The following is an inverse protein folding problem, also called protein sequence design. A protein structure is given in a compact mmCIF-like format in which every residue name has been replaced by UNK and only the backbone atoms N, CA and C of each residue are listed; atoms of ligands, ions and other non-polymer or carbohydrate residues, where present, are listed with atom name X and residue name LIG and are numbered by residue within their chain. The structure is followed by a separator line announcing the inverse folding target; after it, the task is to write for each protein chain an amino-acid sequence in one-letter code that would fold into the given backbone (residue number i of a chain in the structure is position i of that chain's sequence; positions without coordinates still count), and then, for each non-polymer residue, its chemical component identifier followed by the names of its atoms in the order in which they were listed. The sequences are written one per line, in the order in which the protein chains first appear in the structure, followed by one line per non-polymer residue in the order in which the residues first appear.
data_IF_196100084418
#
_entry.id   IF_196100084418
#
_cell.length_a   1.000
_cell.length_b   1.000
_cell.length_c   1.000
_cell.angle_alpha   90.00
_cell.angle_beta   90.00
_cell.angle_gamma   90.00
#
_symmetry.space_group_name_H-M   'P 1'
#
loop_
_entity.id
_entity.type
_entity.pdbx_description
1 polymer ?
#
# COMPACT_ATOMS: atom_id res chain seq x y z
N UNK A 1 79.59 -8.71 76.44
CA UNK A 1 79.84 -10.06 75.97
C UNK A 1 78.22 -9.65 74.87
N UNK A 2 78.25 -8.55 73.51
CA UNK A 2 77.11 -8.45 72.91
C UNK A 2 77.45 -9.04 71.48
N UNK A 3 76.31 -9.89 70.69
CA UNK A 3 76.28 -10.13 69.33
C UNK A 3 74.72 -9.64 69.29
N UNK A 4 74.98 -8.73 68.32
CA UNK A 4 73.98 -7.96 67.31
C UNK A 4 73.44 -9.19 66.24
N UNK A 5 72.23 -9.34 66.13
CA UNK A 5 71.69 -9.99 64.70
C UNK A 5 71.86 -9.62 63.70
N UNK A 6 71.96 -9.70 62.55
CA UNK A 6 72.56 -9.66 61.12
C UNK A 6 70.61 -9.26 60.34
N UNK A 7 71.08 -7.66 59.98
CA UNK A 7 70.70 -7.23 58.99
C UNK A 7 70.20 -7.93 57.61
N UNK A 8 68.23 -8.24 56.65
CA UNK A 8 68.35 -8.63 56.21
C UNK A 8 67.83 -7.48 55.01
N UNK A 9 67.86 -7.59 53.94
CA UNK A 9 67.89 -6.61 52.37
C UNK A 9 66.40 -6.65 52.22
N UNK A 10 65.81 -5.18 51.77
CA UNK A 10 64.56 -4.98 51.31
C UNK A 10 64.26 -5.81 49.81
N UNK A 11 63.35 -6.29 49.54
CA UNK A 11 62.97 -6.27 47.92
C UNK A 11 61.61 -5.58 48.05
N UNK A 12 61.53 -4.19 48.28
CA UNK A 12 60.42 -3.52 47.65
C UNK A 12 59.77 -3.77 46.16
N UNK A 13 58.74 -4.73 46.41
CA UNK A 13 57.91 -5.03 44.54
C UNK A 13 56.92 -3.21 44.29
N UNK A 14 57.14 -2.43 44.13
CA UNK A 14 56.28 -1.52 43.64
C UNK A 14 55.18 -2.37 43.17
N UNK A 15 54.02 -2.32 43.35
CA UNK A 15 52.68 -2.69 43.17
C UNK A 15 51.87 -1.74 42.32
N UNK A 16 51.39 -1.28 40.82
CA UNK A 16 50.51 -0.62 40.56
C UNK A 16 49.06 -1.10 41.18
N UNK A 17 48.55 -0.16 41.42
CA UNK A 17 47.10 -0.48 41.71
C UNK A 17 46.32 0.02 40.63
N UNK A 18 45.80 -0.79 40.34
CA UNK A 18 44.58 -0.34 38.91
C UNK A 18 43.41 0.50 38.91
N UNK A 19 43.29 1.67 38.05
CA UNK A 19 42.44 2.65 38.46
C UNK A 19 40.95 2.34 38.34
N UNK A 20 40.64 1.95 39.52
CA UNK A 20 38.67 1.51 39.87
C UNK A 20 38.06 2.62 38.33
N UNK A 21 37.66 2.08 37.42
CA UNK A 21 36.79 2.94 36.24
C UNK A 21 35.96 2.62 36.89
N UNK A 22 35.03 4.05 37.40
CA UNK A 22 33.58 4.10 38.23
C UNK A 22 33.06 3.57 36.63
N UNK A 23 32.37 2.16 36.68
CA UNK A 23 31.44 1.78 36.12
C UNK A 23 29.89 2.28 35.89
N UNK A 24 29.39 3.18 36.80
CA UNK A 24 27.98 3.99 36.52
C UNK A 24 28.48 5.09 35.41
N UNK A 25 29.60 5.40 35.31
CA UNK A 25 29.98 6.82 33.56
C UNK A 25 30.02 5.73 32.77
N UNK A 26 30.74 4.56 32.45
CA UNK A 26 30.59 3.47 31.66
C UNK A 26 28.96 3.29 31.00
N UNK A 27 28.12 2.64 32.08
CA UNK A 27 26.93 2.44 32.16
C UNK A 27 25.97 3.51 31.53
N UNK A 28 26.18 5.24 31.87
CA UNK A 28 25.39 6.36 31.47
C UNK A 28 25.97 6.07 30.60
N UNK A 29 26.96 5.91 30.03
CA UNK A 29 27.47 6.38 28.50
C UNK A 29 27.05 5.31 27.51
N UNK A 30 26.93 4.32 27.77
CA UNK A 30 26.63 3.35 26.76
C UNK A 30 24.86 3.28 26.88
N UNK A 31 24.04 3.81 27.89
CA UNK A 31 22.31 4.23 27.78
C UNK A 31 22.42 5.46 26.83
N UNK A 32 23.33 6.30 27.15
CA UNK A 32 23.15 7.89 26.30
C UNK A 32 23.19 7.46 24.72
N UNK A 33 24.30 6.31 25.13
CA UNK A 33 24.27 5.90 23.05
C UNK A 33 23.93 5.46 22.33
N UNK A 34 22.50 4.75 23.20
CA UNK A 34 21.54 3.66 22.72
C UNK A 34 20.61 4.57 22.65
N UNK A 35 20.59 5.44 23.37
CA UNK A 35 19.20 6.54 23.03
C UNK A 35 19.18 7.36 22.33
N UNK A 36 20.78 8.16 22.07
CA UNK A 36 21.52 8.18 20.86
C UNK A 36 20.71 7.63 19.48
N UNK A 37 21.32 6.62 19.32
CA UNK A 37 21.09 5.72 17.77
C UNK A 37 19.48 5.90 18.04
N UNK A 38 18.86 5.23 18.86
CA UNK A 38 17.51 4.68 18.57
C UNK A 38 16.39 6.17 18.14
N UNK A 39 16.79 7.72 18.59
CA UNK A 39 16.77 9.07 18.12
C UNK A 39 17.38 9.29 16.43
N UNK A 40 18.51 8.85 16.72
CA UNK A 40 19.00 9.03 14.84
C UNK A 40 18.22 7.83 14.13
N UNK A 41 18.02 6.66 14.31
CA UNK A 41 16.96 6.24 14.06
C UNK A 41 15.84 6.50 13.35
N UNK A 42 15.07 7.20 14.43
CA UNK A 42 13.58 7.58 14.20
C UNK A 42 13.64 8.26 13.28
N UNK A 43 14.62 9.26 13.65
CA UNK A 43 14.73 10.34 12.42
C UNK A 43 15.22 10.00 11.19
N UNK A 44 15.93 8.98 11.05
CA UNK A 44 15.62 8.06 9.37
C UNK A 44 14.79 8.45 9.16
N UNK A 45 14.17 7.34 9.48
CA UNK A 45 12.47 6.70 9.27
C UNK A 45 11.57 7.70 8.74
N UNK A 46 11.49 8.64 9.62
CA UNK A 46 10.81 9.88 9.77
C UNK A 46 11.11 10.43 8.35
N UNK A 47 12.12 10.54 8.07
CA UNK A 47 12.62 11.52 6.49
C UNK A 47 12.57 10.35 5.37
N UNK A 48 12.33 9.33 5.14
CA UNK A 48 12.23 8.37 4.33
C UNK A 48 10.60 8.02 4.40
N UNK A 49 9.65 8.03 5.24
CA UNK A 49 8.26 8.22 4.82
C UNK A 49 7.94 9.83 4.24
N UNK A 50 8.33 10.72 4.93
CA UNK A 50 8.14 12.03 4.14
C UNK A 50 8.26 12.47 3.01
N UNK A 51 9.94 11.91 2.22
CA UNK A 51 9.72 12.09 1.07
C UNK A 51 9.40 11.30 0.20
N UNK A 52 8.80 9.87 0.59
CA UNK A 52 8.00 9.11 -0.15
C UNK A 52 6.89 9.42 -0.51
N UNK A 53 5.94 10.78 1.13
CA UNK A 53 4.88 11.20 0.84
C UNK A 53 5.09 11.99 -0.37
N UNK A 54 5.79 12.95 -0.24
CA UNK A 54 6.04 13.96 -0.87
C UNK A 54 6.37 13.86 -2.38
N UNK A 55 6.59 12.48 -3.19
CA UNK A 55 6.85 12.11 -4.44
C UNK A 55 5.62 11.71 -5.02
N UNK A 56 4.79 10.89 -3.96
CA UNK A 56 3.68 10.59 -4.23
C UNK A 56 2.66 11.64 -4.35
N UNK A 57 3.04 13.08 -3.34
CA UNK A 57 2.13 14.19 -3.79
C UNK A 57 2.62 14.84 -5.43
N UNK A 58 3.46 14.18 -5.78
CA UNK A 58 4.37 15.11 -6.70
C UNK A 58 4.02 14.21 -7.87
N UNK A 59 3.89 13.09 -7.98
CA UNK A 59 3.31 12.29 -8.73
C UNK A 59 1.51 12.71 -9.19
N UNK A 60 0.99 12.69 -8.06
CA UNK A 60 -0.36 13.45 -7.94
C UNK A 60 -0.76 14.60 -8.79
N UNK A 61 -0.10 15.42 -8.48
CA UNK A 61 0.05 16.37 -9.01
C UNK A 61 0.64 16.72 -10.95
N UNK A 62 1.65 15.91 -10.65
CA UNK A 62 1.89 15.73 -12.35
C UNK A 62 1.01 14.55 -13.27
N UNK A 63 0.15 14.13 -12.74
CA UNK A 63 -0.80 13.64 -13.71
C UNK A 63 -2.18 14.25 -13.59
N UNK A 64 -2.30 14.98 -12.33
CA UNK A 64 -3.47 15.75 -12.84
C UNK A 64 -3.53 17.06 -14.09
N UNK A 65 -1.86 17.37 -13.97
CA UNK A 65 -1.09 18.82 -14.93
C UNK A 65 -1.17 18.04 -16.37
N UNK A 66 -0.66 16.67 -16.17
CA UNK A 66 -0.80 16.06 -17.83
C UNK A 66 -1.41 15.57 -18.58
N UNK A 67 -2.50 16.55 -18.41
CA UNK A 67 -3.67 16.44 -19.34
C UNK A 67 -3.29 16.12 -20.95
N UNK A 68 -3.12 14.83 -21.35
CA UNK A 68 -2.86 14.25 -22.99
C UNK A 68 -1.37 14.52 -23.67
N UNK A 69 -0.80 13.47 -23.70
CA UNK A 69 0.56 13.84 -24.92
C UNK A 69 0.21 13.06 -25.49
N UNK A 70 -0.79 11.80 -25.43
CA UNK A 70 -1.58 11.30 -26.68
C UNK A 70 -2.84 11.19 -26.33
N UNK A 71 -4.31 11.88 -26.58
CA UNK A 71 -4.95 11.18 -26.00
C UNK A 71 -5.40 9.34 -27.25
N UNK A 72 -5.83 8.70 -26.55
CA UNK A 72 -6.63 7.92 -27.07
C UNK A 72 -8.06 8.32 -27.01
N UNK A 73 -8.19 8.42 -28.03
CA UNK A 73 -10.02 9.25 -28.10
C UNK A 73 -11.00 8.76 -27.52
N UNK A 74 -10.80 7.01 -27.39
CA UNK A 74 -11.57 5.88 -27.04
C UNK A 74 -11.19 5.74 -25.43
N UNK A 75 -12.23 6.07 -24.84
CA UNK A 75 -12.29 5.25 -23.71
C UNK A 75 -12.69 3.93 -23.27
N UNK A 76 -12.05 2.78 -22.95
CA UNK A 76 -12.40 1.64 -23.38
C UNK A 76 -11.72 0.56 -22.15
N UNK A 77 -12.43 -0.18 -21.82
CA UNK A 77 -11.64 -1.60 -21.28
C UNK A 77 -11.27 -2.52 -22.33
N UNK A 78 -10.06 -3.33 -22.29
CA UNK A 78 -9.38 -4.37 -23.28
C UNK A 78 -9.09 -5.44 -22.15
N UNK A 79 -10.05 -6.25 -22.59
CA UNK A 79 -9.54 -7.73 -21.41
C UNK A 79 -8.68 -8.83 -22.47
N UNK A 80 -7.74 -9.05 -21.76
CA UNK A 80 -6.91 -10.33 -21.96
C UNK A 80 -7.15 -11.63 -21.14
N UNK A 81 -6.51 -12.34 -21.16
CA UNK A 81 -6.19 -13.25 -20.35
C UNK A 81 -4.96 -14.07 -20.47
N UNK A 82 -3.98 -14.50 -19.42
CA UNK A 82 -2.99 -14.91 -19.27
C UNK A 82 -2.25 -15.58 -18.49
N UNK A 83 -1.70 -16.69 -18.07
CA UNK A 83 -1.10 -17.92 -17.04
C UNK A 83 -0.02 -17.89 -17.02
N UNK A 84 0.17 -17.54 -15.62
CA UNK A 84 1.82 -17.26 -14.89
C UNK A 84 2.00 -18.04 -13.62
N UNK A 85 2.69 -19.08 -13.86
CA UNK A 85 2.75 -19.97 -12.85
C UNK A 85 2.05 -20.68 -12.30
N UNK A 86 1.07 -21.17 -13.01
CA UNK A 86 -0.16 -21.73 -13.08
C UNK A 86 -1.53 -20.94 -11.99
N UNK A 87 -1.21 -19.95 -12.31
CA UNK A 87 -1.94 -18.47 -11.87
C UNK A 87 -2.87 -18.11 -13.07
N UNK A 88 -3.69 -18.37 -13.50
CA UNK A 88 -4.92 -18.01 -14.75
C UNK A 88 -5.40 -16.60 -14.38
N UNK A 89 -5.16 -16.01 -15.14
CA UNK A 89 -5.54 -14.45 -15.12
C UNK A 89 -6.40 -13.63 -15.53
N UNK A 90 -7.38 -12.90 -15.48
CA UNK A 90 -8.00 -12.33 -16.44
C UNK A 90 -7.75 -10.50 -16.06
N UNK A 91 -7.17 -9.90 -17.44
CA UNK A 91 -6.68 -8.53 -16.95
C UNK A 91 -7.41 -7.50 -18.30
N UNK A 92 -7.77 -6.73 -16.95
CA UNK A 92 -8.79 -5.35 -17.30
C UNK A 92 -7.76 -4.13 -17.75
N UNK A 93 -7.09 -3.90 -19.12
CA UNK A 93 -6.81 -2.63 -19.53
C UNK A 93 -7.53 -1.60 -19.33
N UNK A 94 -7.24 0.00 -18.50
CA UNK A 94 -8.02 0.87 -18.30
C UNK A 94 -7.79 1.62 -19.30
N UNK A 95 -7.95 1.89 -20.40
CA UNK A 95 -7.49 2.94 -21.87
C UNK A 95 -8.69 4.34 -21.31
N UNK A 96 -7.52 5.70 -21.32
CA UNK A 96 -8.30 6.57 -20.93
C UNK A 96 -9.53 7.11 -20.22
N UNK A 97 -9.18 5.84 -19.23
CA UNK A 97 -10.46 5.94 -17.99
C UNK A 97 -10.10 6.97 -16.33
N UNK A 98 -11.46 7.05 -16.21
CA UNK A 98 -11.04 8.29 -15.01
C UNK A 98 -11.88 7.56 -13.50
N UNK A 99 -10.98 7.60 -12.71
CA UNK A 99 -11.67 7.07 -11.61
C UNK A 99 -12.45 7.83 -10.48
N UNK A 100 -13.61 7.35 -9.68
CA UNK A 100 -14.05 7.47 -8.34
C UNK A 100 -14.67 6.74 -7.87
N UNK A 101 -14.47 7.67 -6.11
CA UNK A 101 -15.13 6.37 -5.18
C UNK A 101 -16.95 6.54 -4.94
N UNK A 102 -17.75 5.36 -5.21
CA UNK A 102 -18.89 6.12 -4.87
C UNK A 102 -19.21 4.55 -3.66
N UNK A 103 -20.42 5.59 -2.50
CA UNK A 103 -21.18 4.71 -1.52
C UNK A 103 -21.94 4.04 -2.61
N UNK A 104 -22.62 4.56 -3.48
CA UNK A 104 -23.37 3.69 -4.28
C UNK A 104 -23.13 2.86 -5.21
N UNK A 105 -24.08 2.02 -5.34
CA UNK A 105 -23.95 1.11 -7.15
C UNK A 105 -24.07 1.99 -7.77
N UNK A 106 -22.74 2.47 -9.15
CA UNK A 106 -23.99 3.05 -10.17
C UNK A 106 -25.19 2.66 -11.05
N UNK A 107 -25.48 2.94 -11.42
CA UNK A 107 -26.75 3.05 -12.78
C UNK A 107 -26.36 2.31 -13.74
N UNK A 108 -26.40 0.69 -13.55
CA UNK A 108 -26.17 -0.39 -15.58
C UNK A 108 -26.37 0.59 -16.58
N UNK A 109 -27.37 1.46 -16.47
CA UNK A 109 -27.98 1.82 -17.68
C UNK A 109 -27.04 3.38 -17.92
N UNK A 110 -25.87 3.96 -16.88
CA UNK A 110 -25.39 5.15 -17.26
C UNK A 110 -23.97 4.27 -18.07
N UNK A 111 -23.86 4.85 -19.44
CA UNK A 111 -23.12 4.35 -20.60
C UNK A 111 -21.67 4.95 -20.43
N UNK A 112 -21.47 6.04 -19.31
CA UNK A 112 -20.55 6.75 -19.15
C UNK A 112 -19.61 5.58 -18.20
N UNK A 113 -20.19 4.80 -17.53
CA UNK A 113 -19.44 3.68 -16.12
C UNK A 113 -19.00 2.68 -16.91
N UNK A 114 -17.67 2.07 -17.13
CA UNK A 114 -17.06 1.23 -17.93
C UNK A 114 -16.91 -0.25 -16.98
N UNK A 115 -16.03 0.10 -15.81
CA UNK A 115 -16.16 -0.86 -14.75
C UNK A 115 -16.24 -0.22 -13.84
N UNK A 116 -17.09 -1.23 -12.68
CA UNK A 116 -17.24 -1.07 -11.05
C UNK A 116 -16.74 -2.56 -10.38
N UNK A 117 -15.58 -2.26 -9.50
CA UNK A 117 -15.45 -3.14 -8.65
C UNK A 117 -15.48 -2.80 -7.13
N UNK A 118 -15.71 -3.46 -5.87
CA UNK A 118 -16.03 -3.25 -4.54
C UNK A 118 -14.56 -2.63 -4.13
N UNK A 119 -13.74 -1.73 -3.47
CA UNK A 119 -13.02 -1.00 -3.14
C UNK A 119 -11.87 -1.64 -2.02
N UNK A 120 -13.08 -1.47 -1.01
CA UNK A 120 -12.13 -1.41 0.14
C UNK A 120 -13.03 -2.59 1.31
N UNK A 121 -12.57 -3.37 1.96
CA UNK A 121 -13.30 -4.52 2.80
C UNK A 121 -13.90 -3.94 3.52
N UNK A 122 -14.83 -4.77 3.97
CA UNK A 122 -15.97 -4.30 5.17
C UNK A 122 -15.93 -5.27 6.17
N UNK A 123 -15.98 -4.82 7.86
CA UNK A 123 -15.58 -5.15 9.18
C UNK A 123 -16.70 -6.23 8.88
N UNK A 124 -16.03 -7.66 9.68
CA UNK A 124 -17.43 -8.80 10.16
C UNK A 124 -18.36 -7.89 11.63
N UNK A 125 -17.48 -7.02 12.11
CA UNK A 125 -17.97 -7.25 13.46
C UNK A 125 -18.97 -5.82 13.49
N UNK A 126 -18.76 -4.48 12.78
CA UNK A 126 -19.74 -3.27 12.80
C UNK A 126 -20.03 -2.90 11.25
N UNK A 127 -19.17 -3.73 10.42
CA UNK A 127 -20.11 -3.68 9.11
C UNK A 127 -19.41 -2.07 8.28
N UNK A 128 -18.89 -1.73 9.41
CA UNK A 128 -17.80 -0.10 8.72
C UNK A 128 -16.92 -0.90 7.87
N UNK A 129 -16.23 0.48 7.05
CA UNK A 129 -15.37 0.05 6.11
C UNK A 129 -13.47 -0.11 7.08
N UNK A 130 -13.21 -0.98 6.48
CA UNK A 130 -11.75 -1.30 7.09
C UNK A 130 -10.97 -0.36 6.28
N UNK A 131 -9.99 0.37 7.14
CA UNK A 131 -9.09 1.40 6.98
C UNK A 131 -9.38 2.91 6.71
N UNK A 132 -8.73 3.54 6.81
CA UNK A 132 -9.12 5.34 5.99
C UNK A 132 -9.99 5.16 4.50
N UNK A 133 -10.78 5.87 4.66
CA UNK A 133 -11.42 6.16 3.45
C UNK A 133 -12.27 7.53 3.32
N UNK A 134 -11.84 8.06 2.14
CA UNK A 134 -12.55 9.31 1.84
C UNK A 134 -12.89 9.48 0.54
N UNK A 135 -14.09 10.20 0.62
CA UNK A 135 -15.06 10.31 -0.86
C UNK A 135 -15.11 12.05 -0.80
N UNK A 136 -14.95 12.54 -1.65
CA UNK A 136 -14.78 14.03 -2.30
C UNK A 136 -13.77 14.99 -1.19
N UNK A 137 -12.92 14.33 -0.17
CA UNK A 137 -12.78 15.12 0.54
C UNK A 137 -13.39 14.99 2.12
N UNK A 138 -14.64 14.07 1.94
CA UNK A 138 -14.88 13.77 3.83
C UNK A 138 -14.72 12.11 3.80
N UNK A 139 -13.84 12.59 5.36
CA UNK A 139 -13.50 11.52 5.61
C UNK A 139 -14.53 10.26 6.37
N UNK A 140 -14.79 9.49 5.68
CA UNK A 140 -15.87 8.32 6.20
C UNK A 140 -15.47 7.54 6.91
N UNK A 141 -14.05 6.65 6.82
CA UNK A 141 -13.84 5.59 8.16
C UNK A 141 -12.25 6.10 8.26
N UNK A 142 -11.78 5.45 9.17
CA UNK A 142 -10.25 5.49 9.67
C UNK A 142 -9.44 3.96 10.02
N UNK A 143 -8.52 4.03 9.74
CA UNK A 143 -7.35 2.28 10.51
C UNK A 143 -6.29 2.64 9.20
N UNK A 144 -5.35 2.36 10.05
CA UNK A 144 -3.70 2.43 9.19
C UNK A 144 -3.54 1.00 9.49
N UNK A 145 -4.12 -0.38 9.47
CA UNK A 145 -3.99 -1.51 9.69
C UNK A 145 -3.89 -2.09 8.71
N UNK A 146 -4.00 -1.63 7.16
CA UNK A 146 -3.38 -2.01 5.51
C UNK A 146 -2.66 -0.48 5.19
N UNK A 147 -1.27 -0.84 4.90
CA UNK A 147 -0.15 0.27 4.86
C UNK A 147 -0.62 0.37 3.11
N UNK A 148 -1.19 -0.03 2.20
CA UNK A 148 -1.53 0.30 0.90
C UNK A 148 -2.28 1.24 0.83
N UNK A 149 -2.44 2.10 -0.37
CA UNK A 149 -3.32 3.14 -0.39
C UNK A 149 -3.50 3.22 -1.90
N UNK A 150 -4.89 3.65 -1.97
CA UNK A 150 -4.98 4.10 -3.88
C UNK A 150 -6.13 5.62 -3.88
N UNK A 151 -4.89 6.09 -4.22
CA UNK A 151 -5.58 7.94 -4.29
C UNK A 151 -6.13 8.55 -5.24
N UNK A 152 -7.16 9.30 -5.46
CA UNK A 152 -8.02 9.81 -7.00
C UNK A 152 -8.04 11.26 -6.75
N UNK A 153 -7.31 11.91 -7.51
CA UNK A 153 -7.49 13.65 -7.71
C UNK A 153 -7.79 13.20 -9.25
N UNK A 154 -9.31 14.26 -9.46
CA UNK A 154 -9.71 14.64 -10.86
C UNK A 154 -9.53 13.30 -11.26
N UNK A 155 -10.22 12.25 -11.24
CA UNK A 155 -9.89 11.48 -11.86
C UNK A 155 -8.85 10.53 -12.29
N UNK A 156 -7.92 10.90 -11.85
CA UNK A 156 -6.70 10.31 -12.18
C UNK A 156 -5.86 9.32 -10.65
N UNK A 157 -5.26 8.02 -10.62
CA UNK A 157 -5.24 7.46 -9.83
C UNK A 157 -3.37 7.12 -9.33
N UNK A 158 -3.13 7.28 -8.21
CA UNK A 158 -2.22 6.92 -7.81
C UNK A 158 -1.97 5.84 -6.60
N UNK A 159 -0.81 4.75 -6.96
CA UNK A 159 -1.10 3.81 -5.61
C UNK A 159 0.49 3.71 -4.96
N UNK A 160 -0.25 3.71 -4.02
CA UNK A 160 1.45 3.82 -3.13
C UNK A 160 0.79 2.81 -1.68
N UNK A 161 2.62 2.91 -0.77
CA UNK A 161 2.64 2.20 0.16
C UNK A 161 3.21 3.11 1.11
N UNK A 162 2.13 3.69 2.54
CA UNK A 162 2.93 4.39 3.28
C UNK A 162 1.72 4.54 4.72
N UNK A 163 1.71 4.42 5.89
CA UNK A 163 1.42 4.76 6.85
C UNK A 163 1.20 6.36 7.24
N UNK A 164 1.97 7.10 6.65
CA UNK A 164 1.72 8.73 6.52
C UNK A 164 0.44 8.98 6.03
N UNK A 165 -0.02 10.20 6.82
CA UNK A 165 -1.05 10.84 6.73
C UNK A 165 -1.22 11.84 5.04
N UNK A 166 0.21 12.19 5.32
CA UNK A 166 0.39 13.64 3.88
C UNK A 166 -0.31 13.14 2.26
N UNK A 167 -0.78 11.80 2.05
CA UNK A 167 -1.49 11.55 0.52
C UNK A 167 -3.07 11.79 0.86
N UNK A 168 -3.35 11.36 2.20
CA UNK A 168 -4.76 11.34 2.66
C UNK A 168 -5.14 12.46 2.95
N UNK A 169 -4.66 13.86 3.62
CA UNK A 169 -4.57 14.69 3.51
C UNK A 169 -4.19 15.36 2.76
N UNK A 170 -3.94 15.77 1.51
CA UNK A 170 -4.16 15.64 0.19
C UNK A 170 -5.17 15.63 -0.40
N UNK A 171 -5.69 14.42 -0.37
CA UNK A 171 -6.80 13.72 -1.05
C UNK A 171 -8.11 14.56 -0.31
N UNK A 172 -7.77 14.80 0.84
CA UNK A 172 -9.04 15.57 2.04
C UNK A 172 -8.85 17.12 1.08
N UNK A 173 -7.75 17.97 1.13
CA UNK A 173 -7.73 19.40 1.10
C UNK A 173 -8.03 19.69 -0.63
N UNK A 174 -7.83 18.46 -1.27
CA UNK A 174 -8.16 18.45 -3.13
C UNK A 174 -9.51 17.85 -3.14
N UNK A 175 -10.26 17.79 -2.19
CA UNK A 175 -11.61 17.10 -2.64
C UNK A 175 -11.65 15.93 -3.12
N UNK A 176 -10.42 15.16 -3.18
CA UNK A 176 -10.15 13.87 -3.65
C UNK A 176 -10.81 12.69 -3.40
N UNK A 177 -10.50 11.49 -3.97
CA UNK A 177 -10.73 10.01 -2.89
C UNK A 177 -9.44 9.49 -2.34
N UNK A 178 -9.71 8.62 -1.68
CA UNK A 178 -8.29 7.85 -0.84
C UNK A 178 -9.30 6.60 -0.07
N UNK A 179 -8.30 5.42 -0.44
CA UNK A 179 -8.50 4.20 0.63
C UNK A 179 -7.78 3.40 0.61
N UNK A 180 -7.93 2.65 1.99
CA UNK A 180 -6.73 1.70 2.75
C UNK A 180 -6.82 0.54 1.53
N UNK A 181 -5.68 -0.45 1.20
CA UNK A 181 -5.97 -1.98 1.15
C UNK A 181 -4.63 -2.85 1.25
N UNK A 182 -4.61 -3.93 0.98
CA UNK A 182 -3.26 -4.40 1.28
C UNK A 182 -2.83 -4.49 -0.37
N UNK A 183 -1.28 -4.23 0.30
CA UNK A 183 -0.19 -4.14 -1.11
C UNK A 183 -0.18 -5.39 -1.26
N UNK A 184 -0.16 -5.62 -2.72
CA UNK A 184 0.58 -6.83 -3.50
C UNK A 184 2.11 -6.64 -4.07
N UNK A 185 2.08 -5.19 -4.83
CA UNK A 185 3.50 -5.33 -5.58
C UNK A 185 3.81 -3.96 -5.34
N UNK A 186 5.15 -3.97 -5.27
CA UNK A 186 6.01 -2.41 -4.61
C UNK A 186 6.95 -2.40 -5.64
N UNK A 187 7.03 -0.95 -6.43
CA UNK A 187 8.63 -0.88 -7.28
C UNK A 187 8.94 -2.31 -7.91
N UNK A 188 7.49 -3.23 -8.45
CA UNK A 188 7.91 -5.12 -9.23
C UNK A 188 8.61 -5.88 -8.31
N UNK A 189 8.61 -5.51 -6.98
CA UNK A 189 8.27 -6.60 -5.95
C UNK A 189 7.27 -7.10 -4.99
N UNK A 190 6.97 -8.13 -5.06
CA UNK A 190 6.26 -8.60 -4.11
C UNK A 190 6.29 -8.34 -2.33
N UNK A 191 4.53 -7.82 -1.78
CA UNK A 191 4.94 -7.48 -0.65
C UNK A 191 4.23 -8.46 0.35
N UNK A 192 4.66 -8.90 1.16
CA UNK A 192 4.07 -10.04 2.32
C UNK A 192 3.10 -9.31 2.79
N UNK A 193 1.88 -10.45 3.07
CA UNK A 193 0.81 -10.90 3.22
C UNK A 193 0.15 -11.35 4.25
N UNK A 194 -0.40 -11.37 5.06
CA UNK A 194 -0.89 -12.26 6.18
C UNK A 194 -2.42 -12.79 5.87
N UNK A 195 -2.80 -12.26 5.02
CA UNK A 195 -4.34 -12.62 4.34
C UNK A 195 -4.02 -14.28 4.12
N UNK A 196 -4.82 -15.28 4.86
CA UNK A 196 -4.88 -16.80 4.32
C UNK A 196 -6.39 -17.42 3.92
N UNK A 197 -6.15 -18.26 3.04
CA UNK A 197 -6.82 -18.85 2.09
C UNK A 197 -7.00 -18.69 0.82
N UNK A 198 -7.23 -19.68 -0.05
CA UNK A 198 -7.78 -19.39 -1.18
C UNK A 198 -9.03 -18.73 -2.23
N UNK A 199 -9.03 -17.40 -2.77
CA UNK A 199 -10.32 -16.95 -2.91
C UNK A 199 -10.19 -16.71 -4.59
N UNK A 200 -11.16 -16.12 -5.38
CA UNK A 200 -11.30 -15.33 -6.65
C UNK A 200 -9.77 -13.98 -5.91
N UNK A 201 -9.28 -13.83 -6.45
CA UNK A 201 -7.95 -12.36 -6.06
C UNK A 201 -8.45 -11.27 -7.11
N UNK A 202 -8.10 -10.04 -6.66
CA UNK A 202 -8.11 -8.80 -7.72
C UNK A 202 -7.75 -7.95 -6.99
N UNK A 203 -6.75 -7.21 -8.01
CA UNK A 203 -6.13 -6.18 -7.68
C UNK A 203 -6.65 -4.83 -8.85
N UNK A 204 -6.11 -3.79 -8.43
CA UNK A 204 -5.90 -2.62 -9.18
C UNK A 204 -4.17 -2.47 -9.26
N UNK A 205 -4.30 -2.16 -10.51
CA UNK A 205 -2.63 -2.20 -10.85
C UNK A 205 -1.92 -1.57 -11.69
N UNK A 206 -0.91 -0.98 -11.37
CA UNK A 206 0.11 -0.63 -12.59
C UNK A 206 1.52 -1.02 -13.31
N UNK A 207 1.54 -0.59 -14.37
CA UNK A 207 2.63 -1.18 -14.81
C UNK A 207 3.09 0.23 -15.74
N UNK A 208 3.79 0.91 -15.43
CA UNK A 208 4.40 2.18 -16.02
C UNK A 208 3.45 3.21 -15.61
N UNK A 209 2.47 3.99 -16.60
CA UNK A 209 1.60 5.04 -17.10
C UNK A 209 0.42 3.96 -17.10
N UNK A 210 0.29 2.86 -17.31
CA UNK A 210 -0.96 2.19 -17.29
C UNK A 210 -1.31 1.30 -16.46
N UNK A 211 -3.04 1.62 -16.18
CA UNK A 211 -3.38 0.99 -15.05
C UNK A 211 -4.50 -0.31 -15.73
N UNK A 212 -4.52 -1.38 -14.47
CA UNK A 212 -5.25 -2.54 -14.69
C UNK A 212 -6.54 -2.70 -13.62
N UNK A 213 -7.04 -3.02 -13.96
CA UNK A 213 -7.83 -4.32 -12.71
C UNK A 213 -7.52 -5.76 -13.60
N UNK A 214 -6.89 -6.74 -12.07
CA UNK A 214 -6.44 -7.94 -12.56
C UNK A 214 -7.35 -9.01 -11.62
N UNK A 215 -7.57 -9.82 -12.44
CA UNK A 215 -8.61 -11.20 -11.69
C UNK A 215 -7.61 -12.37 -11.74
N UNK A 216 -7.75 -12.91 -10.70
CA UNK A 216 -7.36 -14.53 -10.79
C UNK A 216 -8.65 -15.19 -11.05
N UNK A 217 -8.36 -15.83 -12.73
CA UNK A 217 -10.02 -16.66 -12.90
C UNK A 217 -10.35 -18.30 -11.76
N UNK A 218 -9.13 -18.63 -11.31
CA UNK A 218 -8.79 -19.72 -10.10
C UNK A 218 -9.06 -18.97 -8.57
N UNK A 219 -9.18 -19.77 -7.50
CA UNK A 219 -9.28 -19.47 -6.48
C UNK A 219 -7.58 -19.60 -6.12
N UNK A 220 -7.40 -18.45 -5.86
CA UNK A 220 -5.44 -18.29 -5.50
C UNK A 220 -5.49 -17.68 -4.02
N UNK A 221 -4.02 -18.31 -3.82
CA UNK A 221 -3.58 -17.12 -2.49
C UNK A 221 -3.19 -16.14 -3.10
N UNK A 222 -3.09 -15.37 -1.65
CA UNK A 222 -2.64 -13.90 -1.94
C UNK A 222 -1.39 -13.78 -2.29
N UNK A 223 -0.84 -15.13 -2.02
CA UNK A 223 0.67 -14.87 -2.27
C UNK A 223 0.82 -15.40 -4.16
N UNK A 224 0.78 -16.72 -4.38
CA UNK A 224 0.44 -17.00 -5.50
C UNK A 224 0.11 -15.77 -6.28
N UNK A 225 -1.07 -15.26 -6.23
CA UNK A 225 -1.35 -14.11 -7.15
C UNK A 225 -0.73 -12.97 -6.92
N UNK A 226 0.29 -12.27 -5.84
CA UNK A 226 0.79 -11.03 -5.63
C UNK A 226 2.62 -11.44 -6.63
N UNK A 227 2.61 -12.66 -6.31
CA UNK A 227 4.12 -12.98 -7.46
C UNK A 227 3.52 -13.19 -8.96
N UNK A 228 2.42 -14.17 -9.11
CA UNK A 228 2.23 -13.81 -10.65
C UNK A 228 1.87 -12.35 -10.96
N UNK A 229 1.53 -11.56 -10.56
CA UNK A 229 1.41 -9.68 -11.16
C UNK A 229 3.29 -9.56 -10.66
N UNK A 230 3.80 -9.73 -9.96
CA UNK A 230 5.35 -8.73 -9.88
C UNK A 230 6.08 -9.70 -11.47
N UNK A 231 5.95 -11.34 -11.60
CA UNK A 231 6.16 -12.05 -12.86
C UNK A 231 5.81 -11.33 -13.98
N UNK A 232 4.53 -10.76 -14.03
CA UNK A 232 4.09 -9.88 -15.47
C UNK A 232 4.52 -8.59 -15.92
N UNK A 233 4.91 -7.96 -14.69
CA UNK A 233 5.97 -6.74 -14.92
C UNK A 233 4.89 -5.76 -14.28
N UNK A 234 4.35 -6.13 -13.16
CA UNK A 234 2.85 -4.78 -12.76
C UNK A 234 4.42 -3.96 -11.77
N UNK A 235 4.34 -2.97 -11.91
CA UNK A 235 4.90 -2.13 -10.92
C UNK A 235 4.56 -1.98 -9.48
N UNK A 236 3.34 -1.25 -9.22
CA UNK A 236 2.52 -1.59 -8.36
C UNK A 236 1.35 -2.36 -8.05
N UNK A 237 0.85 -2.43 -6.94
CA UNK A 237 -0.20 -3.28 -7.39
C UNK A 237 -0.72 -3.10 -5.75
N UNK A 238 -2.36 -2.62 -5.84
CA UNK A 238 -3.22 -2.70 -4.56
C UNK A 238 -4.03 -3.50 -4.46
N UNK A 239 -4.11 -4.42 -3.31
CA UNK A 239 -5.47 -5.24 -3.52
C UNK A 239 -6.88 -4.79 -3.76
N UNK A 240 -8.17 -5.94 -3.80
CA UNK A 240 -9.46 -4.54 -4.13
C UNK A 240 -10.06 -6.15 -3.64
N UNK A 241 -11.70 -5.22 -2.92
CA UNK A 241 -12.01 -6.99 -2.63
C UNK A 241 -12.80 -7.85 -3.56
N UNK A 242 -11.84 -9.23 -3.19
CA UNK A 242 -12.08 -10.65 -4.58
C UNK A 242 -13.17 -11.35 -3.55
N UNK A 243 -13.29 -12.35 -4.54
CA UNK A 243 -14.13 -13.42 -3.91
C UNK A 243 -15.58 -13.16 -4.71
N UNK A 244 -17.06 -13.52 -4.12
CA UNK A 244 -17.90 -13.43 -4.85
C UNK A 244 -18.38 -11.79 -4.88
N UNK A 245 -17.46 -11.11 -4.38
CA UNK A 245 -17.61 -9.74 -4.40
C UNK A 245 -18.17 -8.80 -5.81
N UNK A 246 -19.07 -8.52 -5.62
CA UNK A 246 -19.86 -7.71 -7.16
C UNK A 246 -19.18 -6.56 -7.81
N UNK A 247 -18.88 -6.79 -9.10
CA UNK A 247 -18.41 -6.08 -9.74
C UNK A 247 -19.23 -6.15 -10.93
N UNK A 248 -19.32 -5.40 -12.36
CA UNK A 248 -19.66 -5.16 -13.26
C UNK A 248 -18.38 -4.56 -14.69
N UNK A 249 -18.56 -4.80 -16.05
CA UNK A 249 -18.02 -4.48 -16.88
C UNK A 249 -18.94 -4.08 -18.03
N UNK A 250 -18.47 -3.23 -18.83
CA UNK A 250 -18.78 -3.13 -20.60
C UNK A 250 -17.88 -3.47 -21.50
N UNK A 251 -18.14 -4.66 -22.10
CA UNK A 251 -17.43 -5.07 -23.04
C UNK A 251 -17.44 -4.03 -24.20
N UNK A 252 -16.35 -3.57 -24.63
CA UNK A 252 -15.96 -2.16 -25.95
C UNK A 252 -16.31 -2.63 -26.88
N UNK A 253 -16.63 -4.67 -27.63
CA UNK A 253 -16.66 -4.52 -28.96
C UNK A 253 -18.03 -4.75 -29.18
N UNK A 254 -19.46 -5.21 -27.73
CA UNK A 254 -20.31 -4.97 -28.22
C UNK A 254 -21.50 -4.00 -27.46
N UNK A 255 -20.63 -3.39 -26.51
CA UNK A 255 -21.32 -2.70 -25.48
C UNK A 255 -22.43 -3.64 -24.37
N UNK A 256 -22.16 -4.80 -24.53
CA UNK A 256 -22.91 -5.77 -23.06
C UNK A 256 -22.23 -5.72 -21.90
N UNK A 257 -23.11 -5.33 -21.03
CA UNK A 257 -22.78 -5.17 -19.24
C UNK A 257 -22.50 -6.73 -19.13
N UNK A 258 -21.40 -6.81 -18.21
CA UNK A 258 -21.23 -8.62 -17.97
C UNK A 258 -21.25 -8.37 -16.39
N UNK A 259 -21.97 -8.89 -15.48
CA UNK A 259 -21.78 -8.85 -13.96
C UNK A 259 -21.59 -10.13 -13.07
N UNK A 260 -20.62 -9.68 -12.52
CA UNK A 260 -20.11 -11.29 -11.51
C UNK A 260 -20.72 -10.97 -9.78
N UNK A 261 -20.54 -11.82 -9.00
CA UNK A 261 -20.33 -11.81 -7.79
C UNK A 261 -21.77 -11.18 -7.03
N UNK A 262 -22.07 -11.42 -5.85
CA UNK A 262 -23.33 -11.09 -4.71
C UNK A 262 -22.99 -9.46 -4.53
N UNK A 263 -24.52 -8.96 -4.90
CA UNK A 263 -24.77 -7.69 -4.70
C UNK A 263 -25.02 -8.20 -2.99
N UNK A 264 -24.16 -7.73 -1.87
CA UNK A 264 -24.89 -7.91 -0.40
C UNK A 264 -24.97 -6.47 0.09
N UNK A 265 -26.07 -6.41 0.46
CA UNK A 265 -27.00 -4.83 0.91
C UNK A 265 -26.71 -4.57 2.01
N UNK A 266 -24.82 -4.71 2.70
CA UNK A 266 -24.45 -4.11 3.80
C UNK A 266 -23.88 -2.28 3.92
N UNK A 267 -24.41 -1.71 4.77
CA UNK A 267 -24.36 -0.24 5.01
C UNK A 267 -23.54 0.81 4.47
N UNK A 268 -21.77 0.26 4.61
CA UNK A 268 -20.75 0.48 3.88
C UNK A 268 -20.11 -0.08 2.61
N UNK A 269 -21.45 -0.25 1.80
CA UNK A 269 -21.13 -0.58 0.60
C UNK A 269 -20.31 0.37 -0.28
N UNK A 270 -19.16 -0.10 -0.93
CA UNK A 270 -18.16 1.30 -1.55
C UNK A 270 -17.52 0.43 -2.54
N UNK A 271 -17.19 1.34 -3.76
CA UNK A 271 -16.79 0.86 -5.07
C UNK A 271 -16.02 2.07 -5.69
N UNK A 272 -15.18 1.36 -6.38
CA UNK A 272 -13.95 2.07 -7.15
C UNK A 272 -14.66 1.72 -8.66
N UNK A 273 -15.18 3.25 -9.39
CA UNK A 273 -15.96 3.34 -10.71
C UNK A 273 -14.89 3.98 -11.60
N UNK A 274 -14.80 3.36 -13.10
CA UNK A 274 -14.38 3.66 -13.98
C UNK A 274 -15.16 4.26 -14.98
N UNK A 275 -14.84 5.61 -15.24
CA UNK A 275 -15.51 6.04 -16.19
C UNK A 275 -14.79 6.65 -17.46
N UNK A 276 -15.73 6.89 -18.24
CA UNK A 276 -14.78 7.61 -19.53
C UNK A 276 -14.67 8.64 -19.20
N UNK A 277 -13.78 9.43 -19.76
CA UNK A 277 -12.94 10.53 -19.76
C UNK A 277 -13.57 11.60 -20.45
#
# INVERSE_FOLDING_TARGET
MMMKRNEEDEIQVLGTKPKKICRKWAILLTVCTIITTIAVMYLFISKTVVNKGETDIARLKKETIQESRFPSKISMIEINEDSINDVPLRIYSLVNLQAELSMELPSKKDTAVLLVAQAADIRKDNKGIVGDFILQGKQLATGKKKTGYCAIINGNISLGNSTGDEVKDYCINSKGHFFRQYVLVTDGEQQENRLKGKSIRRALARQDDDLYIIESINRESLYDFSEALADIGITDALYLVGGDAYRFYRNSSNGQVYEYGERKPLPAMNYIVFRKK
#
